data_IF_744654502630
#
_entry.id   IF_744654502630
#
_cell.length_a   1.000
_cell.length_b   1.000
_cell.length_c   1.000
_cell.angle_alpha   90.00
_cell.angle_beta   90.00
_cell.angle_gamma   90.00
#
_symmetry.space_group_name_H-M   'P 1'
#
loop_
_entity.id
_entity.type
_entity.pdbx_description
1 polymer ?
#
# COMPACT_ATOMS: atom_id res chain seq x y z
N UNK A 1 -13.25 -58.96 -27.80
CA UNK A 1 -13.83 -59.49 -29.16
C UNK A 1 -12.97 -57.88 -29.80
N UNK A 2 -12.02 -58.37 -30.71
CA UNK A 2 -11.33 -57.78 -31.96
C UNK A 2 -11.50 -56.04 -31.78
N UNK A 3 -10.72 -55.44 -32.58
CA UNK A 3 -9.38 -55.88 -32.56
C UNK A 3 -9.18 -54.07 -33.99
N UNK A 4 -8.09 -53.87 -33.41
CA UNK A 4 -7.08 -53.26 -34.76
C UNK A 4 -7.33 -52.37 -35.96
N UNK A 5 -7.06 -50.76 -36.15
CA UNK A 5 -5.56 -50.99 -37.24
C UNK A 5 -4.98 -49.51 -36.83
N UNK A 6 -3.66 -49.79 -36.59
CA UNK A 6 -2.45 -48.92 -37.48
C UNK A 6 -2.59 -48.64 -38.71
N UNK A 7 -2.30 -47.33 -39.00
CA UNK A 7 -1.31 -46.75 -39.76
C UNK A 7 -1.22 -45.44 -40.34
N UNK A 8 -0.49 -44.43 -40.73
CA UNK A 8 1.12 -44.62 -41.10
C UNK A 8 1.36 -42.62 -40.94
N UNK A 9 2.81 -42.76 -40.52
CA UNK A 9 3.45 -42.06 -41.18
C UNK A 9 3.53 -41.38 -42.69
N UNK A 10 3.41 -40.35 -43.08
CA UNK A 10 4.76 -39.57 -44.10
C UNK A 10 4.97 -38.25 -44.24
N UNK A 11 6.23 -38.40 -44.33
CA UNK A 11 7.26 -37.25 -44.25
C UNK A 11 7.42 -36.69 -45.99
N UNK A 12 7.01 -35.30 -46.68
CA UNK A 12 7.75 -34.60 -47.37
C UNK A 12 8.88 -33.71 -46.81
N UNK A 13 9.77 -33.61 -47.32
CA UNK A 13 11.07 -32.91 -47.75
C UNK A 13 11.29 -32.47 -48.86
N UNK A 14 11.19 -31.42 -49.47
CA UNK A 14 12.00 -30.64 -51.07
C UNK A 14 12.00 -29.18 -50.33
N UNK A 15 12.93 -28.48 -50.18
CA UNK A 15 14.25 -27.95 -51.18
C UNK A 15 13.82 -26.36 -51.80
N UNK A 16 14.51 -25.62 -51.46
CA UNK A 16 15.39 -24.57 -51.88
C UNK A 16 14.65 -23.93 -53.08
N UNK A 17 14.67 -22.89 -53.37
CA UNK A 17 15.75 -22.31 -54.46
C UNK A 17 15.27 -20.64 -53.84
N UNK A 18 16.73 -19.82 -54.40
CA UNK A 18 16.78 -18.57 -53.95
C UNK A 18 17.03 -17.97 -55.68
N UNK A 19 15.97 -16.84 -56.11
CA UNK A 19 16.64 -15.87 -57.08
C UNK A 19 16.67 -14.61 -56.70
N UNK A 20 17.91 -13.57 -56.86
CA UNK A 20 18.25 -12.35 -56.80
C UNK A 20 18.24 -11.78 -58.12
N UNK A 21 17.64 -10.56 -58.00
CA UNK A 21 17.62 -9.64 -59.25
C UNK A 21 17.57 -8.16 -58.94
N UNK A 22 18.58 -7.91 -59.10
CA UNK A 22 18.53 -5.92 -58.84
C UNK A 22 18.21 -5.50 -59.97
N UNK A 23 17.32 -4.45 -60.13
CA UNK A 23 17.75 -3.27 -61.34
C UNK A 23 17.26 -2.07 -60.42
N UNK A 24 18.02 -0.67 -60.56
CA UNK A 24 17.81 0.24 -60.38
C UNK A 24 16.63 0.89 -61.45
N UNK A 25 16.28 2.05 -60.24
CA UNK A 25 15.74 3.06 -62.03
C UNK A 25 15.43 4.29 -60.69
N UNK A 26 16.08 5.44 -60.64
CA UNK A 26 15.80 6.95 -60.62
C UNK A 26 14.48 7.83 -60.37
N UNK A 27 14.27 8.45 -59.33
CA UNK A 27 13.84 9.47 -59.73
C UNK A 27 13.55 10.06 -58.31
N UNK A 28 13.77 11.06 -57.52
CA UNK A 28 13.44 11.93 -56.58
C UNK A 28 12.37 12.97 -57.06
N UNK A 29 11.60 13.88 -56.10
CA UNK A 29 11.74 14.48 -55.06
C UNK A 29 10.99 14.77 -53.61
N UNK A 30 11.33 14.56 -52.67
CA UNK A 30 11.15 15.49 -51.45
C UNK A 30 9.75 15.36 -50.79
N UNK A 31 9.69 14.13 -50.02
CA UNK A 31 8.65 14.07 -48.83
C UNK A 31 9.82 13.50 -47.51
N UNK A 32 10.23 14.45 -46.34
CA UNK A 32 10.28 14.02 -45.00
C UNK A 32 9.20 13.29 -44.56
N UNK A 33 9.72 12.36 -44.53
CA UNK A 33 9.12 10.91 -43.46
C UNK A 33 10.40 10.86 -42.57
N UNK A 34 10.62 11.80 -41.52
CA UNK A 34 11.46 11.09 -40.51
C UNK A 34 10.61 9.58 -39.55
N UNK A 35 11.60 8.43 -40.17
CA UNK A 35 10.97 7.64 -39.23
C UNK A 35 11.22 7.74 -38.22
N UNK A 36 10.53 7.88 -36.84
CA UNK A 36 10.16 8.13 -35.63
C UNK A 36 10.81 6.82 -35.14
N UNK A 37 12.02 6.14 -34.60
CA UNK A 37 12.04 5.12 -34.04
C UNK A 37 11.48 5.15 -32.85
N UNK A 38 10.63 3.68 -33.02
CA UNK A 38 9.57 3.55 -31.82
C UNK A 38 10.44 3.56 -30.22
N UNK A 39 12.03 4.54 -29.80
CA UNK A 39 12.34 3.70 -28.47
C UNK A 39 12.28 4.85 -27.84
N UNK A 40 11.69 6.07 -27.70
CA UNK A 40 11.32 7.21 -27.54
C UNK A 40 10.28 7.49 -26.14
N UNK A 41 9.14 6.98 -26.68
CA UNK A 41 8.03 7.44 -25.94
C UNK A 41 8.06 7.02 -24.67
N UNK A 42 8.53 5.77 -23.81
CA UNK A 42 8.39 5.45 -22.53
C UNK A 42 9.27 6.43 -21.66
N UNK A 43 9.97 7.14 -21.95
CA UNK A 43 10.60 8.18 -21.03
C UNK A 43 10.27 9.45 -21.38
N UNK A 44 9.71 9.93 -22.32
CA UNK A 44 9.00 11.03 -22.16
C UNK A 44 7.38 11.65 -21.74
N UNK A 45 8.22 12.22 -20.96
CA UNK A 45 7.08 13.18 -19.81
C UNK A 45 6.06 14.46 -20.49
N UNK A 46 5.05 14.13 -20.98
CA UNK A 46 4.35 15.56 -21.59
C UNK A 46 4.60 16.88 -20.30
N UNK A 47 4.64 17.90 -20.98
CA UNK A 47 4.31 18.57 -19.78
C UNK A 47 2.93 19.13 -19.59
N UNK A 48 2.75 19.49 -18.29
CA UNK A 48 1.70 19.03 -17.42
C UNK A 48 0.41 19.44 -18.06
N UNK A 49 0.93 20.86 -18.26
CA UNK A 49 -0.32 21.84 -19.18
C UNK A 49 -0.70 22.07 -21.15
N UNK A 50 -0.06 21.14 -21.63
CA UNK A 50 0.06 20.73 -22.94
C UNK A 50 -1.63 20.43 -23.37
N UNK A 51 -2.04 21.01 -24.35
CA UNK A 51 -3.26 20.82 -24.89
C UNK A 51 -3.79 19.23 -25.11
N UNK A 52 -4.90 18.68 -24.89
CA UNK A 52 -5.43 17.70 -25.05
C UNK A 52 -7.39 17.68 -25.66
N UNK A 53 -7.20 18.56 -26.66
CA UNK A 53 -9.05 18.94 -26.61
C UNK A 53 -9.28 17.60 -27.10
N UNK A 54 -10.28 17.24 -26.88
CA UNK A 54 -11.12 15.81 -27.31
C UNK A 54 -10.29 14.69 -26.77
N UNK A 55 -9.42 14.47 -25.80
CA UNK A 55 -9.57 13.24 -25.67
C UNK A 55 -10.09 13.44 -23.73
N UNK A 56 -10.33 11.88 -23.86
CA UNK A 56 -11.37 11.27 -22.51
C UNK A 56 -10.43 10.71 -22.08
N UNK A 57 -10.26 10.61 -20.67
CA UNK A 57 -9.32 9.34 -19.83
C UNK A 57 -10.69 8.75 -18.76
N UNK A 58 -10.44 7.72 -18.52
CA UNK A 58 -11.49 7.25 -17.40
C UNK A 58 -9.99 6.67 -16.17
N UNK A 59 -10.80 6.95 -14.92
CA UNK A 59 -9.93 6.75 -13.24
C UNK A 59 -10.56 5.90 -13.14
N UNK A 60 -10.06 4.84 -12.51
CA UNK A 60 -11.32 4.10 -11.53
C UNK A 60 -10.77 4.18 -10.05
N UNK A 61 -11.38 4.64 -9.03
CA UNK A 61 -11.36 5.28 -7.97
C UNK A 61 -12.43 3.73 -6.68
N UNK A 62 -11.56 3.64 -5.35
CA UNK A 62 -12.69 2.89 -4.83
C UNK A 62 -13.98 3.26 -4.31
N UNK A 63 -14.84 2.79 -3.87
CA UNK A 63 -16.15 3.15 -3.32
C UNK A 63 -16.01 4.20 -2.09
N UNK A 64 -15.02 3.83 -1.46
CA UNK A 64 -14.59 4.16 -0.02
C UNK A 64 -13.61 5.33 0.03
N UNK A 65 -13.08 5.35 -0.82
CA UNK A 65 -12.32 6.63 -1.20
C UNK A 65 -12.53 7.81 -0.59
N UNK A 66 -11.85 8.11 0.67
CA UNK A 66 -11.65 9.41 0.90
C UNK A 66 -10.62 10.45 0.74
N UNK A 67 -9.92 10.17 -0.84
CA UNK A 67 -8.56 10.82 -1.27
C UNK A 67 -9.09 11.18 -2.97
N UNK A 68 -10.43 11.01 -3.20
CA UNK A 68 -10.75 11.32 -4.55
C UNK A 68 -10.42 12.83 -5.39
N UNK A 69 -9.68 12.79 -6.22
CA UNK A 69 -9.15 14.15 -6.82
C UNK A 69 -9.94 14.99 -7.68
N UNK A 70 -11.23 15.28 -7.06
CA UNK A 70 -12.36 16.15 -7.66
C UNK A 70 -11.91 17.36 -8.48
N UNK A 71 -11.28 17.59 -7.75
CA UNK A 71 -10.60 19.28 -7.75
C UNK A 71 -10.10 19.48 -8.72
N UNK A 72 -8.72 18.33 -8.46
CA UNK A 72 -7.88 18.39 -9.78
C UNK A 72 -7.99 17.79 -11.14
N UNK A 73 -8.65 16.99 -11.17
CA UNK A 73 -9.59 16.21 -12.72
C UNK A 73 -10.28 17.83 -13.17
N UNK A 74 -10.97 18.43 -12.11
CA UNK A 74 -11.50 19.81 -12.56
C UNK A 74 -10.76 20.91 -13.21
N UNK A 75 -9.71 21.12 -12.78
CA UNK A 75 -9.01 22.00 -12.79
C UNK A 75 -7.75 21.47 -14.13
N UNK A 76 -7.58 20.44 -14.31
CA UNK A 76 -6.98 19.76 -15.15
C UNK A 76 -7.27 19.52 -16.86
N UNK A 77 -8.93 19.63 -16.29
CA UNK A 77 -9.78 19.33 -17.86
C UNK A 77 -10.17 20.97 -17.76
N UNK A 78 -9.79 21.95 -17.13
CA UNK A 78 -9.53 23.71 -17.28
C UNK A 78 -8.43 23.77 -18.36
N UNK A 79 -7.49 22.96 -17.53
CA UNK A 79 -5.94 23.54 -18.21
C UNK A 79 -5.72 23.05 -19.85
N UNK A 80 -6.22 21.91 -19.53
CA UNK A 80 -6.17 21.18 -20.89
C UNK A 80 -6.93 21.05 -21.91
N UNK A 81 -8.45 21.01 -21.64
CA UNK A 81 -9.18 20.35 -22.50
C UNK A 81 -9.34 19.21 -22.92
N UNK A 82 -8.83 18.35 -22.38
CA UNK A 82 -9.48 16.91 -21.56
C UNK A 82 -10.71 17.14 -21.03
N UNK A 83 -11.25 15.77 -21.20
CA UNK A 83 -11.63 15.13 -20.19
C UNK A 83 -11.56 13.79 -19.20
N UNK A 84 -11.75 13.78 -17.41
CA UNK A 84 -11.50 13.11 -17.36
C UNK A 84 -12.64 12.42 -16.36
N UNK A 85 -13.16 11.24 -16.51
CA UNK A 85 -14.28 10.72 -16.14
C UNK A 85 -13.51 9.77 -15.03
N UNK A 86 -13.94 10.32 -13.20
CA UNK A 86 -13.80 9.31 -12.30
C UNK A 86 -14.78 8.38 -12.08
N UNK A 87 -14.75 7.17 -12.18
CA UNK A 87 -15.93 5.83 -12.28
C UNK A 87 -15.26 4.88 -10.80
N UNK A 88 -16.18 4.38 -10.32
CA UNK A 88 -16.37 4.13 -8.82
C UNK A 88 -16.16 2.48 -8.73
N UNK A 89 -15.46 2.20 -8.38
CA UNK A 89 -15.27 0.32 -8.46
C UNK A 89 -15.98 0.12 -6.97
N UNK A 90 -16.69 -0.91 -6.81
CA UNK A 90 -17.49 -1.24 -5.69
C UNK A 90 -16.44 -2.16 -4.94
N UNK A 91 -16.54 -2.27 -3.49
CA UNK A 91 -15.94 -3.52 -2.88
C UNK A 91 -16.33 -4.88 -3.75
N UNK A 92 -15.61 -5.95 -3.31
CA UNK A 92 -14.18 -5.54 -2.89
C UNK A 92 -13.13 -5.14 -4.46
N UNK A 93 -12.51 -3.75 -4.23
CA UNK A 93 -11.80 -3.22 -4.81
C UNK A 93 -10.93 -3.52 -6.01
N UNK A 94 -9.64 -4.08 -5.06
CA UNK A 94 -9.11 -4.96 -5.88
C UNK A 94 -8.96 -6.32 -6.93
N UNK A 95 -10.10 -7.22 -6.31
CA UNK A 95 -10.61 -8.04 -7.18
C UNK A 95 -11.38 -7.62 -8.36
N UNK A 96 -11.87 -6.52 -7.92
CA UNK A 96 -12.97 -6.11 -9.09
C UNK A 96 -12.45 -5.45 -10.27
N UNK A 97 -10.96 -4.48 -10.08
CA UNK A 97 -10.26 -4.31 -10.95
C UNK A 97 -10.07 -5.16 -11.62
N UNK A 98 -8.87 -6.11 -10.94
CA UNK A 98 -8.58 -7.28 -11.56
C UNK A 98 -9.50 -7.98 -12.53
N UNK A 99 -10.71 -8.25 -12.06
CA UNK A 99 -11.33 -9.31 -13.22
C UNK A 99 -11.90 -8.02 -13.77
N UNK A 100 -12.36 -7.08 -14.43
CA UNK A 100 -12.10 -5.73 -14.89
C UNK A 100 -11.14 -6.09 -16.06
N UNK A 101 -9.86 -5.74 -15.71
CA UNK A 101 -9.03 -5.82 -16.12
C UNK A 101 -8.59 -6.99 -17.33
N UNK A 102 -8.69 -8.33 -16.82
CA UNK A 102 -8.89 -9.87 -17.26
C UNK A 102 -9.39 -9.32 -18.39
N UNK A 103 -11.06 -8.95 -18.20
CA UNK A 103 -11.96 -9.20 -18.99
C UNK A 103 -11.89 -8.41 -20.12
N UNK A 104 -10.44 -7.47 -20.59
CA UNK A 104 -10.30 -6.51 -21.67
C UNK A 104 -11.19 -4.73 -21.53
N UNK A 105 -11.45 -4.94 -19.79
CA UNK A 105 -12.31 -3.33 -19.59
C UNK A 105 -11.02 -2.69 -18.73
N UNK A 106 -10.28 -2.11 -19.63
CA UNK A 106 -9.20 -1.69 -19.02
C UNK A 106 -9.61 -0.19 -18.76
N UNK A 107 -8.99 0.69 -17.42
CA UNK A 107 -8.73 2.38 -17.69
C UNK A 107 -7.60 2.85 -18.01
N UNK A 108 -7.51 3.99 -18.14
CA UNK A 108 -6.31 4.72 -18.64
C UNK A 108 -5.73 4.93 -16.78
N UNK A 109 -6.25 5.47 -15.79
CA UNK A 109 -6.01 5.33 -14.65
C UNK A 109 -6.74 4.52 -13.31
N UNK A 110 -6.08 3.83 -12.65
CA UNK A 110 -6.57 3.82 -11.51
C UNK A 110 -5.72 3.73 -10.22
N UNK A 111 -6.93 3.70 -8.38
CA UNK A 111 -5.88 4.00 -7.71
C UNK A 111 -5.18 2.37 -7.39
N UNK A 112 -4.17 2.11 -7.47
CA UNK A 112 -4.12 0.78 -6.83
C UNK A 112 -2.97 0.57 -5.41
N UNK A 113 -2.63 -0.61 -5.15
CA UNK A 113 -1.54 -0.97 -3.82
C UNK A 113 -0.23 -0.92 -4.82
N UNK A 114 0.59 0.05 -4.15
CA UNK A 114 1.93 0.26 -4.77
C UNK A 114 3.20 -0.88 -4.09
N UNK A 115 2.27 -2.25 -3.65
CA UNK A 115 3.22 -3.24 -3.64
C UNK A 115 3.81 -3.69 -4.22
N UNK A 116 4.70 -4.79 -4.22
CA UNK A 116 5.13 -5.83 -5.23
C UNK A 116 4.15 -6.39 -5.63
N UNK A 117 3.69 -7.30 -4.85
CA UNK A 117 2.79 -8.39 -4.87
C UNK A 117 1.50 -8.00 -5.63
N UNK A 118 1.13 -6.51 -5.70
CA UNK A 118 -0.09 -6.36 -6.19
C UNK A 118 0.19 -5.36 -7.75
N UNK A 119 1.66 -5.37 -8.05
CA UNK A 119 2.04 -4.48 -8.99
C UNK A 119 2.37 -5.78 -10.03
N UNK A 120 3.02 -7.08 -9.10
CA UNK A 120 3.32 -8.19 -10.15
C UNK A 120 2.22 -8.18 -11.34
N UNK A 121 1.22 -8.73 -10.30
CA UNK A 121 0.48 -9.37 -11.69
C UNK A 121 0.12 -8.91 -12.81
N UNK A 122 0.08 -7.33 -12.87
CA UNK A 122 -0.45 -6.11 -13.88
C UNK A 122 1.28 -6.25 -14.88
N UNK A 123 2.13 -6.27 -13.99
CA UNK A 123 3.69 -6.19 -14.20
C UNK A 123 3.62 -7.61 -15.50
N UNK A 124 3.42 -8.22 -14.92
CA UNK A 124 3.40 -9.91 -15.84
C UNK A 124 2.46 -9.70 -16.76
N UNK A 125 1.62 -9.33 -17.42
CA UNK A 125 0.41 -9.27 -17.95
C UNK A 125 0.79 -7.97 -19.40
N UNK A 126 2.34 -7.10 -18.96
CA UNK A 126 2.44 -5.98 -19.48
C UNK A 126 1.40 -4.65 -19.51
N UNK A 127 0.65 -4.61 -19.21
CA UNK A 127 -0.37 -3.86 -18.43
C UNK A 127 -0.20 -2.05 -17.77
N UNK A 128 1.13 -2.21 -17.58
CA UNK A 128 1.40 -0.93 -16.50
C UNK A 128 2.18 -0.08 -17.60
N UNK A 129 1.67 1.22 -17.67
CA UNK A 129 2.94 2.03 -18.21
C UNK A 129 4.57 2.03 -16.95
N UNK A 130 5.34 2.09 -17.63
CA UNK A 130 6.39 2.99 -16.68
C UNK A 130 6.67 4.45 -16.39
N UNK A 131 6.58 4.62 -14.71
CA UNK A 131 6.50 6.28 -14.30
C UNK A 131 8.54 6.27 -14.17
N UNK A 132 8.64 5.94 -14.54
CA UNK A 132 10.76 6.19 -14.59
C UNK A 132 11.06 7.80 -14.69
N UNK A 133 11.69 8.46 -14.23
CA UNK A 133 12.29 9.71 -14.29
C UNK A 133 10.93 10.58 -14.01
N UNK A 134 9.70 10.53 -13.65
CA UNK A 134 8.62 11.63 -13.40
C UNK A 134 9.43 12.79 -12.78
N UNK A 135 8.61 13.95 -13.14
CA UNK A 135 9.07 15.02 -12.81
C UNK A 135 9.43 15.73 -10.96
N UNK A 136 8.38 15.28 -10.76
CA UNK A 136 8.31 15.01 -9.10
C UNK A 136 8.97 14.34 -8.16
N UNK A 137 9.43 13.02 -8.77
CA UNK A 137 9.95 12.14 -8.34
C UNK A 137 10.73 12.41 -7.28
N UNK A 138 12.04 13.40 -7.49
CA UNK A 138 12.75 14.64 -6.96
C UNK A 138 12.72 14.80 -6.05
N UNK A 139 11.53 15.28 -5.91
CA UNK A 139 10.60 16.16 -4.79
C UNK A 139 9.84 15.98 -4.09
N UNK A 140 9.86 14.26 -3.65
CA UNK A 140 9.26 13.56 -2.60
C UNK A 140 10.24 14.26 -1.33
N UNK A 141 9.32 14.26 -0.29
CA UNK A 141 9.52 14.00 1.01
C UNK A 141 10.21 12.58 1.18
N UNK A 142 11.73 13.34 2.18
CA UNK A 142 12.28 11.79 2.31
C UNK A 142 11.50 10.56 3.17
N UNK A 143 11.97 9.20 2.47
CA UNK A 143 11.44 7.98 2.63
C UNK A 143 10.25 7.66 1.44
N UNK A 144 9.73 8.32 0.95
CA UNK A 144 8.02 8.25 -0.33
C UNK A 144 8.53 7.74 -1.12
N UNK A 145 9.91 8.20 -1.75
CA UNK A 145 10.10 7.80 -2.93
C UNK A 145 10.09 6.25 -2.79
N UNK A 146 10.61 5.66 -1.75
CA UNK A 146 11.32 4.17 -1.34
C UNK A 146 9.98 3.56 -1.16
N UNK A 147 9.07 4.22 -0.19
CA UNK A 147 7.89 3.51 0.66
C UNK A 147 7.02 2.49 -0.27
N UNK A 148 6.85 2.86 -1.74
CA UNK A 148 6.22 1.93 -2.54
C UNK A 148 6.09 2.41 -4.07
N UNK A 149 5.40 1.86 -4.50
CA UNK A 149 5.62 1.66 -6.40
C UNK A 149 6.65 1.47 -7.14
N UNK A 150 7.73 1.17 -6.60
CA UNK A 150 8.77 0.20 -7.40
C UNK A 150 8.96 -0.93 -7.16
N UNK A 151 9.47 -1.55 -8.20
CA UNK A 151 9.20 -2.99 -8.69
C UNK A 151 10.53 -3.17 -9.57
N UNK A 152 11.56 -3.94 -8.87
CA UNK A 152 12.80 -4.43 -9.99
C UNK A 152 13.83 -3.19 -10.42
N UNK A 153 13.62 -1.83 -9.56
CA UNK A 153 14.00 -0.60 -10.24
C UNK A 153 13.60 0.01 -10.83
N UNK A 154 12.20 -0.30 -11.56
CA UNK A 154 11.37 0.65 -12.20
C UNK A 154 10.00 0.90 -11.22
N UNK A 155 9.82 2.19 -11.22
CA UNK A 155 8.22 2.94 -11.00
C UNK A 155 7.16 2.42 -11.74
N UNK A 156 5.93 2.05 -11.44
CA UNK A 156 4.86 1.76 -11.91
C UNK A 156 4.14 2.31 -11.05
N UNK A 157 4.04 3.07 -9.67
CA UNK A 157 2.86 3.78 -9.13
C UNK A 157 3.90 5.10 -8.95
N UNK A 158 2.76 6.19 -8.89
CA UNK A 158 3.08 7.67 -7.99
C UNK A 158 1.91 7.67 -6.42
N UNK A 159 3.07 7.91 -5.91
CA UNK A 159 2.70 7.84 -4.72
C UNK A 159 1.88 9.35 -4.21
N UNK A 160 0.85 9.45 -4.28
CA UNK A 160 -0.40 10.94 -4.57
C UNK A 160 -0.47 11.36 -2.55
N UNK A 161 -0.05 10.57 -1.75
CA UNK A 161 -0.54 10.66 -0.30
C UNK A 161 0.62 9.91 0.58
N UNK A 162 0.36 9.98 1.76
CA UNK A 162 1.26 9.64 2.66
C UNK A 162 0.77 8.29 2.90
N UNK A 163 1.82 7.45 2.81
CA UNK A 163 0.98 6.15 2.92
C UNK A 163 1.19 5.34 4.12
N UNK A 164 0.11 4.81 4.58
CA UNK A 164 -0.19 4.09 5.74
C UNK A 164 1.17 3.67 6.63
N UNK A 165 1.06 4.34 7.74
CA UNK A 165 2.05 3.68 8.79
C UNK A 165 1.37 3.00 10.38
N UNK A 166 1.79 2.11 10.35
CA UNK A 166 1.78 1.24 12.05
C UNK A 166 2.46 2.07 12.78
N UNK A 167 1.76 1.88 13.95
CA UNK A 167 2.73 2.47 15.29
C UNK A 167 1.24 2.14 16.46
N UNK A 168 2.00 3.05 17.52
CA UNK A 168 0.76 3.52 18.77
C UNK A 168 0.61 4.45 19.03
N UNK A 169 -0.88 4.27 18.68
CA UNK A 169 -2.12 5.64 19.10
C UNK A 169 -2.09 5.53 20.64
N UNK A 170 -2.20 6.91 21.60
CA UNK A 170 -2.12 6.94 22.74
C UNK A 170 -2.78 7.85 23.14
N UNK A 171 -3.53 7.64 24.26
CA UNK A 171 -4.22 8.67 25.05
C UNK A 171 -3.67 9.68 25.86
N UNK A 172 -3.10 10.74 25.92
CA UNK A 172 -2.16 11.43 26.47
C UNK A 172 -2.58 11.70 27.85
N UNK A 173 -4.24 11.78 27.96
CA UNK A 173 -4.61 11.99 29.36
C UNK A 173 -4.43 10.91 30.08
N UNK A 174 -4.49 9.32 29.46
CA UNK A 174 -4.18 8.19 30.08
C UNK A 174 -2.92 8.37 30.67
N UNK A 175 -2.05 8.46 29.67
CA UNK A 175 -0.85 8.74 29.79
C UNK A 175 -0.15 9.23 31.41
N UNK A 176 -0.75 10.24 31.34
CA UNK A 176 -0.38 11.61 32.40
C UNK A 176 -0.87 10.99 33.83
N UNK A 177 -1.93 10.26 33.64
CA UNK A 177 -2.40 9.76 34.91
C UNK A 177 -1.54 9.14 35.59
N UNK A 178 -1.09 7.73 34.46
CA UNK A 178 -0.36 6.79 34.76
C UNK A 178 0.89 7.11 34.95
N UNK A 179 1.21 8.42 34.82
CA UNK A 179 2.78 8.74 35.33
C UNK A 179 3.59 8.36 33.98
N UNK A 180 3.10 8.30 32.73
CA UNK A 180 4.45 7.62 31.75
C UNK A 180 4.77 9.22 31.05
N UNK A 181 5.76 9.49 31.26
CA UNK A 181 6.49 10.79 30.84
C UNK A 181 7.14 10.67 29.30
N UNK A 182 7.45 9.76 29.29
CA UNK A 182 8.79 9.09 28.04
C UNK A 182 8.06 8.48 27.16
N UNK A 183 8.21 8.66 26.09
CA UNK A 183 7.60 7.52 24.95
C UNK A 183 8.17 6.24 25.14
N UNK A 184 7.82 5.57 25.07
CA UNK A 184 7.85 3.46 25.39
C UNK A 184 8.76 3.47 24.02
N UNK A 185 9.94 2.64 24.61
CA UNK A 185 11.01 2.37 23.72
C UNK A 185 10.98 0.88 23.06
N UNK A 186 10.87 0.19 22.33
CA UNK A 186 10.47 -1.04 22.07
C UNK A 186 9.80 -1.58 22.15
N UNK A 187 9.63 -3.33 22.21
CA UNK A 187 8.15 -3.60 22.55
C UNK A 187 8.29 -4.32 24.13
N UNK A 188 9.35 -4.05 24.54
CA UNK A 188 9.72 -4.22 26.04
C UNK A 188 8.90 -3.08 27.00
N UNK A 189 9.14 -2.02 26.38
CA UNK A 189 8.88 -0.44 26.62
C UNK A 189 7.07 -0.11 26.66
N UNK A 190 6.99 -0.76 25.70
CA UNK A 190 5.50 -0.93 25.24
C UNK A 190 4.39 -1.75 26.45
N UNK A 191 5.08 -2.78 26.67
CA UNK A 191 4.62 -3.50 27.88
C UNK A 191 4.70 -3.07 29.08
N UNK A 192 5.62 -2.37 29.28
CA UNK A 192 5.98 -2.15 30.26
C UNK A 192 5.23 -0.72 30.58
N UNK A 193 4.54 -0.07 29.55
CA UNK A 193 3.51 0.80 29.99
C UNK A 193 1.98 0.74 29.88
N UNK A 194 1.72 -0.31 29.31
CA UNK A 194 0.97 -1.31 29.53
C UNK A 194 0.33 -1.91 31.03
N UNK A 195 1.24 -2.15 31.17
CA UNK A 195 1.36 -2.43 32.86
C UNK A 195 1.13 -1.59 33.64
N UNK A 196 1.83 -0.55 33.41
CA UNK A 196 1.64 0.99 34.25
C UNK A 196 0.55 1.13 34.45
N UNK A 197 -0.43 1.64 33.30
CA UNK A 197 -1.86 1.48 32.72
C UNK A 197 -2.85 1.12 33.70
N UNK A 198 -2.57 -0.37 33.22
CA UNK A 198 -3.13 -1.58 34.48
C UNK A 198 -2.87 -1.27 35.73
N UNK A 199 -2.13 -1.02 36.44
CA UNK A 199 -1.60 -0.89 37.79
C UNK A 199 -2.03 0.30 38.42
N UNK A 200 -2.41 1.49 37.69
CA UNK A 200 -2.37 3.02 38.04
C UNK A 200 -3.56 2.85 38.29
N UNK A 201 -4.83 1.54 37.89
CA UNK A 201 -6.61 1.98 37.97
C UNK A 201 -7.35 3.06 37.96
N UNK A 202 -6.51 3.53 36.85
CA UNK A 202 -7.27 4.92 36.59
C UNK A 202 -9.02 4.57 36.31
N UNK A 203 -9.84 5.15 36.79
CA UNK A 203 -11.07 5.38 36.92
C UNK A 203 -11.65 5.80 35.21
N UNK A 204 -12.33 5.35 34.85
CA UNK A 204 -13.04 4.95 33.52
C UNK A 204 -11.97 4.34 32.24
N UNK A 205 -10.86 4.15 32.84
CA UNK A 205 -10.15 3.46 31.72
C UNK A 205 -10.49 1.92 31.72
N UNK A 206 -10.72 0.94 31.07
CA UNK A 206 -11.33 -0.39 30.51
C UNK A 206 -10.14 -1.55 30.18
N UNK A 207 -9.51 -1.23 29.80
CA UNK A 207 -8.48 -1.93 29.50
C UNK A 207 -6.72 -0.73 29.04
N UNK A 208 -5.53 -1.39 29.29
CA UNK A 208 -4.49 -0.47 29.10
C UNK A 208 -4.86 -0.52 27.77
N UNK A 209 -4.58 -1.99 26.77
CA UNK A 209 -4.60 -1.87 25.49
C UNK A 209 -5.77 -1.67 25.04
N UNK A 210 -6.11 -1.71 23.63
CA UNK A 210 -7.24 -2.62 23.11
C UNK A 210 -7.00 -3.25 21.54
N UNK A 211 -7.93 -4.04 21.05
CA UNK A 211 -7.76 -4.93 20.05
C UNK A 211 -9.02 -4.94 19.18
N UNK A 212 -9.21 -4.63 18.41
CA UNK A 212 -10.24 -4.61 16.98
C UNK A 212 -10.44 -6.52 16.24
N UNK A 213 -10.30 -7.23 16.97
CA UNK A 213 -10.05 -8.69 16.28
C UNK A 213 -11.29 -8.93 15.55
N UNK A 214 -12.55 -8.29 16.01
CA UNK A 214 -13.98 -8.59 15.55
C UNK A 214 -13.72 -7.88 13.88
N UNK A 215 -12.72 -6.76 13.38
CA UNK A 215 -12.33 -6.50 12.28
C UNK A 215 -11.53 -7.37 11.02
N UNK A 216 -10.53 -7.94 11.78
CA UNK A 216 -9.43 -9.15 11.59
C UNK A 216 -8.10 -8.37 10.89
N UNK A 217 -8.15 -7.31 10.02
CA UNK A 217 -7.58 -6.85 9.38
C UNK A 217 -6.19 -6.02 10.18
N UNK A 218 -6.63 -5.86 11.13
CA UNK A 218 -5.88 -5.03 12.39
C UNK A 218 -4.53 -6.03 13.41
N UNK A 219 -5.58 -6.99 13.58
CA UNK A 219 -4.54 -8.32 14.36
C UNK A 219 -3.51 -8.40 13.96
N UNK A 220 -3.07 -8.32 12.73
CA UNK A 220 -1.43 -8.42 12.31
C UNK A 220 -0.20 -7.14 12.83
N UNK A 221 -1.12 -5.96 13.14
CA UNK A 221 -0.30 -5.12 13.03
C UNK A 221 0.92 -5.24 14.42
N UNK A 222 0.22 -5.81 15.40
CA UNK A 222 0.84 -5.86 16.28
C UNK A 222 2.49 -6.87 15.96
N UNK A 223 1.85 -7.94 15.16
CA UNK A 223 3.26 -9.14 14.88
C UNK A 223 3.98 -8.04 14.25
N UNK A 224 3.33 -7.74 12.96
CA UNK A 224 4.38 -6.92 11.66
C UNK A 224 5.56 -5.38 12.35
N UNK A 225 4.92 -4.80 13.50
CA UNK A 225 5.82 -3.70 13.81
C UNK A 225 6.75 -4.86 14.64
N UNK A 226 6.52 -5.98 15.18
CA UNK A 226 7.81 -6.45 15.68
C UNK A 226 8.91 -6.73 15.14
N UNK A 227 8.51 -7.09 13.22
CA UNK A 227 9.63 -7.57 12.71
C UNK A 227 9.86 -6.56 11.68
N UNK A 228 10.23 -4.79 12.45
CA UNK A 228 10.81 -4.20 11.83
C UNK A 228 12.51 -4.05 11.61
N UNK A 229 13.19 -4.29 12.86
CA UNK A 229 14.65 -4.72 12.44
C UNK A 229 14.55 -5.65 11.61
N UNK A 230 14.19 -7.16 11.82
CA UNK A 230 14.52 -8.01 11.46
C UNK A 230 14.14 -7.67 9.18
N UNK A 231 13.39 -6.95 9.05
CA UNK A 231 12.81 -6.46 7.98
C UNK A 231 13.76 -5.33 7.53
N UNK A 232 14.65 -4.34 7.92
CA UNK A 232 15.72 -3.83 7.60
C UNK A 232 16.87 -4.85 7.45
N UNK A 233 17.22 -6.03 8.36
CA UNK A 233 17.78 -7.28 7.79
C UNK A 233 17.67 -8.02 6.61
N UNK A 234 16.78 -7.88 6.26
CA UNK A 234 16.36 -8.50 4.89
C UNK A 234 15.77 -9.80 5.46
N UNK A 235 14.99 -10.03 6.48
CA UNK A 235 14.01 -10.97 7.03
C UNK A 235 12.85 -11.23 5.36
N UNK A 236 12.41 -10.24 4.57
CA UNK A 236 11.86 -10.75 3.72
C UNK A 236 12.24 -10.85 2.43
N UNK A 237 13.73 -11.20 2.27
CA UNK A 237 14.50 -12.00 1.31
C UNK A 237 14.74 -13.43 1.63
N UNK A 238 15.05 -13.26 2.90
CA UNK A 238 15.08 -14.83 2.97
C UNK A 238 13.49 -15.31 3.45
N UNK A 239 12.33 -15.07 3.66
CA UNK A 239 11.24 -15.58 3.57
C UNK A 239 11.07 -15.80 2.12
N UNK A 240 11.13 -14.65 1.49
CA UNK A 240 11.15 -15.43 -0.30
C UNK A 240 11.47 -16.25 -0.50
N UNK A 241 13.10 -15.96 -0.49
CA UNK A 241 13.92 -17.08 -1.31
C UNK A 241 13.49 -18.96 -0.28
N UNK A 242 12.43 -18.85 0.94
CA UNK A 242 12.27 -20.22 1.46
C UNK A 242 13.41 -20.18 2.60
N UNK A 243 14.37 -19.47 2.82
CA UNK A 243 15.55 -19.91 3.60
C UNK A 243 15.02 -19.30 5.17
N UNK A 244 13.93 -19.03 5.13
CA UNK A 244 13.40 -18.84 6.82
C UNK A 244 12.06 -18.75 6.30
N UNK A 245 11.33 -18.81 7.10
CA UNK A 245 9.43 -19.65 7.56
C UNK A 245 9.03 -18.81 8.30
N UNK A 246 7.90 -18.53 8.47
CA UNK A 246 6.81 -17.95 9.28
C UNK A 246 7.22 -18.63 10.65
N UNK A 247 7.72 -20.07 10.85
CA UNK A 247 7.41 -20.91 11.83
C UNK A 247 9.10 -20.76 12.15
N UNK A 248 9.52 -20.01 11.69
CA UNK A 248 10.66 -19.98 12.66
C UNK A 248 10.77 -18.80 13.92
N UNK A 249 11.79 -18.61 14.46
CA UNK A 249 12.33 -17.93 15.62
C UNK A 249 11.69 -16.69 15.69
N UNK A 250 12.35 -15.91 14.71
CA UNK A 250 12.03 -14.44 14.41
C UNK A 250 10.67 -14.38 14.20
N UNK A 251 9.67 -14.88 13.58
CA UNK A 251 8.39 -14.49 13.56
C UNK A 251 7.60 -14.68 14.65
N UNK A 252 7.65 -16.18 14.68
CA UNK A 252 7.25 -17.05 15.36
C UNK A 252 6.94 -16.44 17.09
N UNK A 253 8.68 -15.57 17.43
CA UNK A 253 8.53 -14.82 18.82
C UNK A 253 7.35 -13.50 18.60
N UNK A 254 7.34 -13.33 17.66
CA UNK A 254 6.46 -11.89 17.48
C UNK A 254 5.17 -12.05 17.50
N UNK A 255 4.66 -13.49 16.98
CA UNK A 255 3.41 -13.81 17.45
C UNK A 255 2.98 -14.60 18.68
N UNK A 256 3.94 -14.84 19.60
CA UNK A 256 3.93 -15.62 20.88
C UNK A 256 3.84 -14.62 22.19
N UNK A 257 5.04 -13.20 21.72
CA UNK A 257 4.73 -11.90 22.40
C UNK A 257 3.12 -11.33 22.25
N UNK A 258 2.61 -11.32 21.28
CA UNK A 258 1.47 -10.76 20.90
C UNK A 258 0.26 -11.52 21.76
N UNK A 259 0.52 -12.89 21.45
CA UNK A 259 -0.52 -13.91 22.82
C UNK A 259 -0.72 -13.23 24.17
N UNK A 260 0.96 -13.28 24.29
CA UNK A 260 1.27 -13.21 26.14
C UNK A 260 0.32 -11.69 26.36
N UNK A 261 0.57 -10.95 25.47
CA UNK A 261 -0.54 -9.42 26.26
C UNK A 261 -1.88 -9.55 26.51
N UNK A 262 -2.58 -11.21 25.42
CA UNK A 262 -3.81 -11.66 26.29
C UNK A 262 -3.70 -12.41 27.34
N UNK A 263 -3.20 -13.27 27.78
CA UNK A 263 -2.49 -14.09 28.95
C UNK A 263 -2.37 -13.43 30.47
N UNK A 264 -1.93 -12.39 29.90
CA UNK A 264 -1.68 -11.07 31.07
C UNK A 264 -2.82 -10.02 30.97
N UNK A 265 -3.87 -10.05 30.36
CA UNK A 265 -5.04 -9.20 30.58
C UNK A 265 -5.11 -7.87 30.40
N UNK A 266 -3.97 -7.39 29.54
CA UNK A 266 -3.89 -6.37 29.08
C UNK A 266 -4.67 -5.74 28.07
N UNK A 267 -5.55 -6.53 27.16
CA UNK A 267 -6.44 -6.08 26.33
C UNK A 267 -7.82 -6.21 26.83
N UNK A 268 -8.84 -5.16 25.70
CA UNK A 268 -10.05 -5.29 26.04
C UNK A 268 -10.68 -6.76 26.59
N UNK A 269 -11.40 -7.15 27.27
CA UNK A 269 -12.17 -8.38 27.22
C UNK A 269 -12.95 -8.88 25.89
N UNK A 270 -13.33 -7.92 25.19
CA UNK A 270 -14.34 -8.38 23.92
C UNK A 270 -13.48 -8.36 22.67
N UNK A 271 -12.13 -8.33 22.67
CA UNK A 271 -11.15 -8.22 21.72
C UNK A 271 -11.52 -8.71 20.11
N UNK A 272 -11.95 -10.06 20.17
CA UNK A 272 -12.35 -10.80 19.47
C UNK A 272 -13.21 -11.03 18.49
N UNK A 273 -14.81 -9.76 18.91
CA UNK A 273 -15.65 -9.32 18.36
C UNK A 273 -15.69 -7.69 18.24
N UNK A 274 -14.60 -7.08 19.08
CA UNK A 274 -14.41 -5.47 19.00
C UNK A 274 -14.22 -5.23 16.99
N UNK A 275 -14.64 -3.62 17.03
CA UNK A 275 -14.40 -3.02 15.78
C UNK A 275 -13.79 -2.01 15.70
N UNK A 276 -13.34 -2.08 14.62
CA UNK A 276 -12.14 -0.59 14.21
C UNK A 276 -12.99 0.69 14.95
N UNK A 277 -14.24 0.58 14.87
CA UNK A 277 -14.93 2.29 15.44
C UNK A 277 -15.10 1.90 16.86
N UNK A 278 -14.68 0.64 17.04
CA UNK A 278 -15.15 0.35 19.39
C UNK A 278 -13.79 0.77 19.34
N UNK A 279 -12.34 0.69 18.86
CA UNK A 279 -10.91 0.90 19.28
C UNK A 279 -11.09 2.57 19.02
N UNK A 280 -11.13 3.42 18.16
CA UNK A 280 -11.06 4.46 17.61
C UNK A 280 -12.22 5.54 19.10
N UNK A 281 -13.49 4.60 18.82
CA UNK A 281 -14.06 4.78 20.32
C UNK A 281 -12.86 5.28 21.94
N UNK A 282 -12.75 3.87 21.91
CA UNK A 282 -12.46 3.50 23.02
C UNK A 282 -10.90 4.10 23.21
N UNK A 283 -10.50 4.74 22.33
CA UNK A 283 -9.20 5.75 22.54
C UNK A 283 -9.35 6.81 22.54
N UNK A 284 -10.17 7.45 21.85
CA UNK A 284 -11.08 8.95 21.98
C UNK A 284 -11.74 9.12 23.19
N UNK A 285 -12.26 8.36 24.17
CA UNK A 285 -13.05 8.50 25.59
C UNK A 285 -12.05 8.33 26.54
N UNK A 286 -10.64 7.67 26.17
CA UNK A 286 -10.46 7.59 27.33
C UNK A 286 -9.98 6.07 28.32
N UNK A 287 -10.51 5.45 27.31
CA UNK A 287 -11.24 4.38 27.74
C UNK A 287 -10.14 3.55 27.84
N UNK A 288 -9.40 2.88 26.86
CA UNK A 288 -8.04 2.37 26.77
C UNK A 288 -6.48 3.32 26.54
N UNK A 289 -5.60 3.17 27.25
CA UNK A 289 -4.39 3.99 27.46
C UNK A 289 -3.83 3.81 25.58
N UNK A 290 -3.67 2.61 25.04
CA UNK A 290 -3.01 3.17 24.01
C UNK A 290 -3.71 1.45 22.65
N UNK A 291 -3.45 1.83 21.54
CA UNK A 291 -4.09 0.77 20.08
C UNK A 291 -2.43 0.69 19.26
N UNK A 292 -2.41 -0.74 18.79
CA UNK A 292 -1.17 -1.16 17.39
C UNK A 292 -2.62 -0.31 16.23
N UNK A 293 -2.14 0.62 15.46
CA UNK A 293 -2.79 0.82 14.39
C UNK A 293 -2.34 1.00 13.46
N UNK A 294 -3.18 1.69 12.30
CA UNK A 294 -2.55 2.56 10.91
C UNK A 294 -3.13 3.50 10.90
N UNK A 295 -2.50 4.71 10.61
CA UNK A 295 -2.75 6.24 10.36
C UNK A 295 -4.08 6.53 9.75
N UNK A 296 -4.44 5.74 8.87
CA UNK A 296 -5.94 5.64 8.15
C UNK A 296 -6.99 5.47 9.11
N UNK A 297 -7.12 4.88 10.39
CA UNK A 297 -8.10 5.01 11.67
C UNK A 297 -8.19 6.56 12.02
N UNK A 298 -7.27 6.82 11.96
CA UNK A 298 -7.39 8.54 12.73
C UNK A 298 -8.53 9.17 12.14
N UNK A 299 -8.88 9.00 10.53
CA UNK A 299 -9.86 9.56 10.45
C UNK A 299 -11.09 9.02 11.27
N UNK A 300 -11.36 8.42 11.77
CA UNK A 300 -12.69 7.76 12.41
C UNK A 300 -12.50 8.34 13.78
N UNK A 301 -11.38 8.70 14.81
CA UNK A 301 -10.97 9.74 16.00
C UNK A 301 -11.14 10.87 15.78
N UNK A 302 -11.02 11.73 14.54
CA UNK A 302 -11.06 13.01 14.08
C UNK A 302 -12.68 13.30 13.89
N UNK A 303 -13.02 12.61 13.55
CA UNK A 303 -14.70 12.45 13.26
C UNK A 303 -14.85 12.79 14.92
N UNK A 304 -14.91 11.46 15.28
CA UNK A 304 -15.60 11.59 17.04
C UNK A 304 -15.07 12.74 18.01
N UNK A 305 -13.95 13.69 17.46
CA UNK A 305 -13.22 15.27 17.97
C UNK A 305 -14.29 16.26 17.32
N UNK A 306 -15.44 15.36 15.89
CA UNK A 306 -15.37 16.63 15.11
C UNK A 306 -13.93 17.67 13.96
N UNK A 307 -13.89 16.89 13.88
CA UNK A 307 -12.24 17.43 13.55
C UNK A 307 -11.73 18.56 14.01
N UNK A 308 -11.97 18.62 15.32
CA UNK A 308 -11.30 19.39 15.82
C UNK A 308 -9.94 19.51 16.28
N UNK A 309 -9.07 20.11 15.75
CA UNK A 309 -6.99 20.05 15.46
C UNK A 309 -7.00 19.78 17.33
N UNK A 310 -7.44 20.95 17.67
CA UNK A 310 -6.87 21.68 18.97
C UNK A 310 -7.24 20.40 19.82
N UNK A 311 -8.54 19.92 20.32
CA UNK A 311 -8.92 18.92 20.87
C UNK A 311 -8.19 17.30 20.87
N UNK A 312 -7.71 17.11 19.19
CA UNK A 312 -6.90 16.12 18.45
C UNK A 312 -6.00 15.92 19.37
N UNK A 313 -5.29 17.12 18.87
CA UNK A 313 -3.77 17.92 19.46
C UNK A 313 -3.23 17.42 21.10
N UNK A 314 -4.55 18.04 21.31
CA UNK A 314 -4.42 17.96 23.19
C UNK A 314 -4.48 16.17 23.48
N UNK A 315 -5.21 15.68 22.88
CA UNK A 315 -5.96 13.70 23.43
C UNK A 315 -4.98 12.91 22.91
N UNK A 316 -4.47 12.54 21.54
CA UNK A 316 -3.63 11.77 20.95
C UNK A 316 -2.96 12.25 20.47
N UNK A 317 -1.78 11.38 20.94
CA UNK A 317 -0.60 11.03 20.14
C UNK A 317 0.04 9.34 19.29
N UNK A 318 1.53 9.63 18.57
CA UNK A 318 1.30 8.31 17.90
C UNK A 318 2.88 8.40 18.18
N UNK A 319 3.23 7.11 18.13
CA UNK A 319 5.02 7.06 18.19
C UNK A 319 5.17 5.92 17.23
N UNK A 320 6.03 5.56 16.52
CA UNK A 320 6.39 4.41 15.87
C UNK A 320 6.73 3.86 16.67
N UNK A 321 7.34 2.19 16.77
CA UNK A 321 7.21 1.13 17.74
C UNK A 321 7.87 -0.28 16.45
N UNK A 322 8.85 -0.39 17.56
CA UNK A 322 9.36 -2.25 16.88
C UNK A 322 9.61 -2.98 17.53
N UNK A 323 10.83 -4.53 17.64
CA UNK A 323 11.19 -4.83 18.51
C UNK A 323 11.70 -4.53 19.52
N UNK A 324 12.82 -3.76 19.53
CA UNK A 324 13.99 -2.78 20.10
C UNK A 324 14.04 -1.76 19.60
N UNK A 325 13.29 -1.02 18.63
CA UNK A 325 13.08 0.63 19.01
C UNK A 325 12.00 1.04 18.22
N UNK A 326 12.05 2.33 18.20
CA UNK A 326 11.13 2.79 17.19
C UNK A 326 10.97 3.10 15.87
N UNK A 327 11.11 1.99 15.41
CA UNK A 327 11.01 2.20 13.72
C UNK A 327 9.57 1.80 13.14
N UNK A 328 8.81 2.93 11.76
CA UNK A 328 7.44 2.52 11.80
C UNK A 328 8.12 1.81 10.59
N UNK A 329 6.51 0.73 10.39
CA UNK A 329 6.51 0.29 9.50
C UNK A 329 5.21 0.13 8.21
N UNK A 330 5.51 0.77 7.43
CA UNK A 330 4.45 1.04 5.91
C UNK A 330 3.68 0.03 5.48
N UNK A 331 2.40 0.08 5.79
CA UNK A 331 1.48 -0.73 5.35
C UNK A 331 0.38 -0.10 3.83
N UNK A 332 1.31 -0.02 2.64
CA UNK A 332 0.59 0.62 1.43
C UNK A 332 -0.87 0.01 1.29
N UNK A 333 -1.69 1.32 0.72
CA UNK A 333 -3.04 0.90 0.61
C UNK A 333 -3.51 2.03 -0.60
N UNK A 334 -4.41 1.23 -1.45
CA UNK A 334 -4.87 1.51 -2.97
C UNK A 334 -4.99 2.94 -2.99
N UNK A 335 -5.66 3.98 -2.17
CA UNK A 335 -6.03 4.83 -1.68
C UNK A 335 -4.78 6.35 -2.22
N UNK A 336 -3.77 5.73 -1.56
CA UNK A 336 -2.55 6.42 -1.41
C UNK A 336 -1.43 6.50 -2.66
N UNK A 337 -2.02 5.69 -3.98
CA UNK A 337 -1.04 5.58 -5.15
C UNK A 337 -2.15 5.82 -6.44
N UNK A 338 -1.05 6.04 -7.40
CA UNK A 338 -2.32 6.14 -8.75
C UNK A 338 -1.21 5.50 -9.85
N UNK A 339 -1.60 4.37 -10.71
CA UNK A 339 -1.61 3.38 -11.76
C UNK A 339 -1.84 4.14 -12.86
N UNK A 340 -0.97 4.24 -14.26
CA UNK A 340 -1.57 3.90 -15.22
C UNK A 340 -1.26 3.24 -16.11
N UNK A 341 -2.60 2.58 -16.93
CA UNK A 341 -2.64 1.19 -17.64
C UNK A 341 -1.86 1.83 -19.31
N UNK A 342 -1.46 0.45 -20.05
CA UNK A 342 -1.15 0.63 -21.42
C UNK A 342 -2.82 0.20 -21.61
N UNK A 343 -3.37 0.95 -22.41
CA UNK A 343 -4.67 0.56 -22.93
C UNK A 343 -4.65 0.49 -24.61
N UNK A 344 -2.94 0.66 -24.90
CA UNK A 344 -2.77 0.44 -26.47
C UNK A 344 -3.61 2.03 -27.61
N UNK A 345 -3.94 2.88 -26.74
CA UNK A 345 -3.97 4.22 -27.78
C UNK A 345 -2.79 5.16 -27.13
N UNK A 346 -1.65 5.47 -27.52
CA UNK A 346 -0.41 5.89 -27.41
C UNK A 346 -0.85 7.42 -26.83
N UNK A 347 -1.78 8.30 -27.57
CA UNK A 347 -2.06 9.75 -27.07
C UNK A 347 -2.65 9.45 -25.79
N UNK A 348 -3.98 8.38 -25.33
CA UNK A 348 -4.40 8.26 -23.84
C UNK A 348 -3.74 7.89 -23.14
N UNK A 349 -2.24 7.09 -23.43
CA UNK A 349 -1.30 6.79 -22.48
C UNK A 349 -0.25 8.18 -21.82
N UNK A 350 0.03 8.49 -23.22
CA UNK A 350 0.66 10.42 -22.64
C UNK A 350 -0.20 10.66 -22.18
N UNK A 351 -1.22 11.38 -22.15
CA UNK A 351 -2.67 12.17 -21.94
C UNK A 351 -2.42 10.96 -19.83
N UNK A 352 -2.75 9.79 -19.61
CA UNK A 352 -2.70 9.50 -18.30
C UNK A 352 -1.90 10.09 -18.28
N UNK A 353 -0.28 9.86 -17.95
CA UNK A 353 1.43 10.42 -17.66
C UNK A 353 0.57 11.68 -17.55
N UNK A 354 0.30 12.61 -18.49
CA UNK A 354 0.32 14.15 -18.16
C UNK A 354 -0.68 14.43 -17.14
N UNK A 355 -1.54 13.50 -16.84
CA UNK A 355 -2.61 13.85 -15.74
C UNK A 355 -1.97 13.92 -14.47
N UNK A 356 -1.34 12.75 -14.39
CA UNK A 356 -0.59 12.26 -13.00
C UNK A 356 0.95 13.08 -12.83
N UNK A 357 1.25 13.55 -14.00
CA UNK A 357 2.37 14.79 -14.05
C UNK A 357 1.56 16.30 -13.06
N UNK A 358 0.70 16.80 -13.88
CA UNK A 358 -0.56 17.82 -13.54
C UNK A 358 -0.58 17.58 -12.35
N UNK A 359 -0.76 16.70 -11.67
CA UNK A 359 -1.49 16.44 -10.30
C UNK A 359 -0.16 16.50 -9.28
N UNK A 360 0.84 15.79 -9.50
CA UNK A 360 2.02 16.36 -8.75
C UNK A 360 2.60 17.04 -8.58
N UNK A 361 2.69 18.04 -9.69
CA UNK A 361 3.48 19.43 -9.44
C UNK A 361 2.73 20.62 -9.97
N UNK A 362 1.79 20.65 -10.67
CA UNK A 362 1.10 22.28 -11.17
C UNK A 362 -0.09 22.12 -10.28
N UNK A 363 -0.75 21.26 -9.58
CA UNK A 363 -1.79 20.89 -8.64
C UNK A 363 -2.34 20.50 -7.59
N UNK A 364 -0.59 19.98 -6.81
CA UNK A 364 -0.75 19.20 -6.01
C UNK A 364 -0.74 20.03 -4.52
N UNK A 365 -0.80 20.99 -4.33
CA UNK A 365 -0.92 22.22 -3.56
C UNK A 365 -2.13 22.67 -2.90
N UNK A 366 -3.83 22.37 -4.34
CA UNK A 366 -4.96 22.38 -4.21
C UNK A 366 -4.81 21.34 -3.57
N UNK A 367 -4.60 19.64 -4.00
CA UNK A 367 -5.09 18.67 -3.66
C UNK A 367 -4.25 18.55 -2.21
N UNK A 368 -3.35 19.02 -1.45
CA UNK A 368 -3.36 18.72 -0.14
C UNK A 368 -4.37 19.68 0.56
N UNK A 369 -4.44 20.83 0.48
CA UNK A 369 -5.26 21.40 1.07
C UNK A 369 -6.86 21.06 0.91
N UNK A 370 -7.68 20.68 -0.23
CA UNK A 370 -8.54 20.38 -0.61
C UNK A 370 -8.57 19.09 0.54
N UNK A 371 -7.68 17.93 0.55
CA UNK A 371 -7.93 16.59 1.48
C UNK A 371 -7.88 16.70 2.56
N UNK A 372 -7.14 18.32 3.03
CA UNK A 372 -6.67 18.11 4.42
C UNK A 372 -5.57 17.37 4.95
N UNK A 373 -4.70 17.13 4.14
CA UNK A 373 -3.92 15.65 4.22
C UNK A 373 -2.32 16.43 4.30
N UNK A 374 -1.17 15.14 4.61
CA UNK A 374 0.11 15.72 5.32
C UNK A 374 0.62 16.08 3.38
N UNK A 375 1.09 16.52 3.43
CA UNK A 375 2.15 16.86 1.67
C UNK A 375 3.40 15.93 1.74
N UNK A 376 3.42 15.31 0.64
CA UNK A 376 4.42 13.96 -0.07
C UNK A 376 5.41 14.72 -0.88
N UNK A 377 5.22 16.19 -1.19
CA UNK A 377 6.18 16.87 -1.95
C UNK A 377 7.20 18.14 -1.10
N UNK A 378 8.22 18.19 -1.17
CA UNK A 378 8.70 19.23 -0.59
C UNK A 378 8.49 20.61 -1.28
N UNK A 379 8.45 22.33 -0.87
CA UNK A 379 7.88 22.88 -0.52
C UNK A 379 6.24 23.04 -1.28
N UNK A 380 5.56 21.79 -1.11
CA UNK A 380 4.37 22.34 -0.68
C UNK A 380 3.84 21.90 0.69
N UNK A 381 3.26 23.09 1.01
CA UNK A 381 2.81 22.86 2.32
C UNK A 381 2.15 22.34 2.98
N UNK A 382 2.29 21.69 3.85
CA UNK A 382 1.34 21.02 4.74
C UNK A 382 -0.37 22.12 5.71
N UNK A 383 -1.44 21.80 5.33
CA UNK A 383 -2.59 22.57 5.83
C UNK A 383 -2.52 22.46 7.25
N UNK A 384 -2.55 23.91 7.96
CA UNK A 384 -2.27 24.44 9.73
C UNK A 384 -3.20 23.24 10.18
N UNK A 385 -4.23 22.71 9.86
CA UNK A 385 -5.57 21.99 10.47
C UNK A 385 -5.51 20.79 9.97
N UNK A 386 -3.84 19.98 9.99
CA UNK A 386 -3.37 19.00 9.95
C UNK A 386 -3.08 18.60 11.68
N UNK A 387 -3.82 17.27 12.27
CA UNK A 387 -3.14 17.34 13.48
C UNK A 387 -2.23 16.81 13.55
N UNK A 388 -1.13 17.12 15.05
CA UNK A 388 0.01 16.86 15.08
C UNK A 388 0.54 15.21 14.79
N UNK A 389 -0.62 14.31 15.28
CA UNK A 389 -0.35 12.76 15.09
C UNK A 389 -0.17 12.64 13.67
N UNK A 390 -0.73 13.28 12.99
CA UNK A 390 -0.85 12.73 11.81
C UNK A 390 0.74 13.17 10.74
N UNK A 391 1.19 14.47 11.48
CA UNK A 391 2.47 14.94 11.47
C UNK A 391 3.50 14.30 11.65
N UNK A 392 3.50 13.63 13.35
CA UNK A 392 4.45 12.41 13.77
C UNK A 392 4.76 11.45 12.94
N UNK A 393 2.92 10.46 12.72
CA UNK A 393 3.15 9.43 12.00
C UNK A 393 3.92 9.69 9.86
N UNK A 394 3.68 11.01 9.62
CA UNK A 394 4.57 11.01 8.10
C UNK A 394 5.83 11.07 8.04
N UNK A 395 6.25 12.14 10.01
CA UNK A 395 7.83 12.37 10.13
C UNK A 395 8.53 10.93 9.99
N UNK A 396 7.66 9.93 10.35
CA UNK A 396 8.28 8.37 11.11
C UNK A 396 8.68 7.73 9.72
N UNK A 397 8.23 7.86 8.37
CA UNK A 397 8.05 7.16 7.32
C UNK A 397 9.59 7.28 7.00
N UNK A 398 10.59 7.95 6.91
CA UNK A 398 11.87 8.72 6.70
C UNK A 398 12.81 7.32 7.39
N UNK A 399 12.19 6.52 8.31
CA UNK A 399 13.40 5.77 9.06
C UNK A 399 12.42 4.56 9.18
N UNK A 400 11.10 4.22 8.40
CA UNK A 400 10.49 3.33 8.16
C UNK A 400 10.91 1.81 7.47
N UNK A 401 10.16 0.74 7.66
CA UNK A 401 10.25 -0.50 6.41
C UNK A 401 9.45 -0.66 5.83
N UNK A 402 9.13 -1.08 5.27
CA UNK A 402 7.84 -2.04 4.15
C UNK A 402 7.91 -3.03 5.17
N UNK A 403 6.61 -3.47 5.51
CA UNK A 403 5.11 -4.29 5.84
C UNK A 403 6.18 -5.82 5.55
N UNK A 404 5.14 -6.97 5.51
CA UNK A 404 4.91 -8.03 4.78
C UNK A 404 4.31 -7.98 3.66
N UNK A 405 3.09 -6.77 3.34
CA UNK A 405 2.42 -6.91 2.23
C UNK A 405 3.48 -5.84 1.30
N UNK A 406 4.23 -5.15 1.45
CA UNK A 406 5.16 -4.22 0.65
C UNK A 406 6.16 -4.83 0.42
N UNK A 407 6.81 -6.28 1.17
CA UNK A 407 8.16 -6.80 0.96
C UNK A 407 8.16 -8.25 0.59
N UNK A 408 6.89 -9.08 0.66
CA UNK A 408 6.99 -10.56 0.67
C UNK A 408 6.37 -10.54 -0.97
N UNK A 409 6.82 -11.51 -1.47
CA UNK A 409 5.90 -12.32 -2.75
C UNK A 409 4.66 -12.59 -2.80
N UNK A 410 4.20 -13.14 -1.73
CA UNK A 410 3.08 -13.27 -1.72
C UNK A 410 2.69 -12.88 0.00
N UNK A 411 1.24 -12.37 -0.09
CA UNK A 411 0.80 -12.39 1.18
C UNK A 411 -0.21 -13.30 1.85
N UNK A 412 -0.30 -14.16 2.87
CA UNK A 412 -0.50 -14.91 3.07
C UNK A 412 -1.60 -14.72 4.22
N UNK A 413 -2.77 -14.87 4.36
CA UNK A 413 -3.65 -14.12 5.58
C UNK A 413 -3.76 -14.43 6.98
N UNK A 414 -2.58 -13.92 7.37
CA UNK A 414 -1.72 -13.63 9.00
C UNK A 414 -3.08 -13.44 9.75
N UNK A 415 -4.11 -12.37 9.38
CA UNK A 415 -4.31 -11.35 10.22
C UNK A 415 -5.77 -12.48 10.63
N UNK A 416 -5.90 -13.32 9.79
CA UNK A 416 -7.36 -14.50 9.81
C UNK A 416 -6.90 -15.51 10.93
N UNK A 417 -5.70 -15.66 10.47
CA UNK A 417 -4.85 -16.96 11.49
C UNK A 417 -4.35 -16.04 13.21
N UNK A 418 -4.22 -14.61 13.22
CA UNK A 418 -3.98 -14.14 14.25
C UNK A 418 -5.61 -14.11 15.02
N UNK A 419 -6.88 -13.96 14.28
CA UNK A 419 -7.98 -13.91 14.78
C UNK A 419 -8.74 -15.10 15.39
N UNK A 420 -8.26 -15.92 14.67
CA UNK A 420 -8.50 -17.27 15.11
C UNK A 420 -7.59 -17.68 16.80
N UNK A 421 -6.57 -17.19 16.82
CA UNK A 421 -6.20 -17.73 17.78
C UNK A 421 -6.05 -16.19 19.39
N UNK A 422 -6.71 -15.09 18.86
CA UNK A 422 -7.28 -13.94 19.89
C UNK A 422 -8.53 -14.62 20.54
N UNK A 423 -9.48 -15.76 19.36
CA UNK A 423 -10.85 -16.44 19.88
C UNK A 423 -10.20 -17.58 20.36
N UNK A 424 -9.00 -17.98 20.69
CA UNK A 424 -8.57 -19.41 21.27
C UNK A 424 -8.85 -20.25 20.23
N UNK A 425 -8.84 -20.38 19.43
CA UNK A 425 -9.55 -21.67 18.54
C UNK A 425 -7.64 -21.99 17.77
N UNK A 426 -6.14 -21.49 17.53
CA UNK A 426 -5.14 -21.50 16.88
C UNK A 426 -4.39 -21.24 18.53
N UNK A 427 -3.52 -21.86 18.32
CA UNK A 427 -2.06 -21.73 19.19
C UNK A 427 -1.42 -20.65 18.78
N UNK A 428 -0.23 -19.93 18.53
CA UNK A 428 0.80 -19.50 18.30
C UNK A 428 1.63 -20.24 16.91
N UNK A 429 1.72 -20.90 17.30
CA UNK A 429 2.33 -22.15 16.71
C UNK A 429 1.65 -22.53 15.56
N UNK A 430 -0.13 -22.44 15.82
CA UNK A 430 -1.13 -23.26 14.57
C UNK A 430 -0.87 -22.22 13.56
N UNK A 431 -0.87 -21.16 14.24
CA UNK A 431 -1.19 -19.63 13.34
C UNK A 431 -0.33 -19.68 12.40
N UNK A 432 1.53 -19.41 12.83
CA UNK A 432 2.76 -19.67 12.15
C UNK A 432 2.61 -20.43 11.23
N UNK A 433 2.74 -22.40 11.46
CA UNK A 433 2.06 -23.42 10.52
C UNK A 433 0.86 -22.79 9.36
N UNK A 434 -0.20 -22.32 9.71
CA UNK A 434 -0.93 -22.02 8.49
C UNK A 434 -0.66 -20.75 7.79
N UNK A 435 -0.28 -19.78 8.38
CA UNK A 435 0.34 -18.78 7.21
C UNK A 435 0.97 -19.50 6.80
N UNK A 436 2.42 -19.86 7.58
CA UNK A 436 3.41 -20.51 6.12
C UNK A 436 2.85 -21.59 4.93
N UNK A 437 2.09 -22.61 5.37
CA UNK A 437 1.58 -23.17 4.80
C UNK A 437 0.54 -22.55 3.46
N UNK A 438 0.07 -21.56 3.75
CA UNK A 438 -0.41 -20.65 2.76
C UNK A 438 0.55 -19.90 1.95
N UNK A 439 1.40 -19.13 2.19
CA UNK A 439 2.47 -18.63 1.88
C UNK A 439 3.30 -19.34 0.56
N UNK A 440 3.40 -20.68 1.15
CA UNK A 440 4.29 -21.19 0.20
C UNK A 440 3.28 -21.78 -1.19
N UNK A 441 1.73 -22.22 -0.33
CA UNK A 441 1.09 -22.27 -1.85
C UNK A 441 1.13 -21.16 -2.89
N UNK A 442 0.61 -19.79 -2.10
CA UNK A 442 0.97 -18.54 -3.13
C UNK A 442 2.21 -18.24 -3.77
N UNK A 443 3.13 -18.64 -2.99
CA UNK A 443 4.25 -18.21 -3.63
C UNK A 443 4.86 -19.53 -4.75
N UNK A 444 4.53 -20.71 -4.88
CA UNK A 444 4.46 -21.84 -5.92
C UNK A 444 3.52 -21.37 -6.59
N UNK A 445 2.36 -20.75 -6.57
CA UNK A 445 1.37 -20.48 -7.84
C UNK A 445 1.35 -19.54 -8.51
N UNK A 446 2.53 -18.40 -8.16
CA UNK A 446 3.23 -17.14 -8.73
C UNK A 446 4.53 -18.21 -9.20
N UNK A 447 5.12 -18.96 -9.48
CA UNK A 447 6.29 -19.85 -9.75
C UNK A 447 7.61 -19.03 -9.15
N UNK A 448 7.75 -18.91 -7.83
CA UNK A 448 8.83 -18.10 -6.88
C UNK A 448 9.85 -19.65 -6.73
N UNK A 449 10.96 -19.82 -6.84
CA UNK A 449 11.32 -20.43 -7.14
C UNK A 449 11.69 -21.02 -5.48
N UNK A 450 11.69 -21.90 -4.89
CA UNK A 450 12.08 -23.23 -3.68
C UNK A 450 11.09 -22.95 -2.93
N UNK A 451 9.36 -23.14 -3.79
CA UNK A 451 8.21 -23.58 -3.03
C UNK A 451 7.63 -24.64 -3.70
#
# INVERSE_FOLDING_TARGET
MKMFTKSRLMAVIATSAALSMALAGCSNPTADSSSESDTGAQDYWPTATQKLDGVELTMWVAQNSNKIPVKVVSDFEKATGATVKLETIPDPYEQNVQTKTTTGNTPDLAFWQPTQSMLAGFIAQDKLQKLDNAPWVDNYTDGIADAGGVVDGTRYAALVSTPPVMGVFYNKKVFEKAGITDIPKGWDGYVEAAKKIKDADIDGVESPLFEMGGSQWGTQYSVQIQLAEAAQDGLWDRVNSGKEKFTDDTIQTAISNYKSLFDEGLYNKNAGSAKDTDEAQALWDGKTGMIICVNSLFNQIAALASNDKAALDETIGFFPLSSEGNIGTVIPEQNNSVVAFKTGDSKKEAAARQFINYWMTEDYATFVKDQGIVSVIKGVDTPDNVPQTLLDSADSIKDSVGSMQSLAVANPDLYINLADMINGTKSPEDVAKATQDQFAQLAKAQGVQGF
#
